data_IF_768977612986
#
_entry.id   IF_768977612986
#
_cell.length_a   1.000
_cell.length_b   1.000
_cell.length_c   1.000
_cell.angle_alpha   90.00
_cell.angle_beta   90.00
_cell.angle_gamma   90.00
#
_symmetry.space_group_name_H-M   'P 1'
#
loop_
_entity.id
_entity.type
_entity.pdbx_description
1 polymer ?
#
# COMPACT_ATOMS: atom_id res chain seq x y z
N UNK A 1 29.40 -46.62 -76.11
CA UNK A 1 28.48 -47.22 -74.88
C UNK A 1 27.40 -47.67 -74.96
N UNK A 2 26.88 -48.53 -74.61
CA UNK A 2 25.62 -49.66 -74.44
C UNK A 2 24.49 -48.65 -74.08
N UNK A 3 23.30 -48.65 -74.87
CA UNK A 3 21.85 -48.41 -74.36
C UNK A 3 21.34 -48.51 -73.08
N UNK A 4 21.73 -50.04 -72.57
CA UNK A 4 21.67 -50.14 -71.12
C UNK A 4 22.71 -49.46 -70.07
N UNK A 5 23.79 -48.97 -70.94
CA UNK A 5 24.45 -48.44 -69.64
C UNK A 5 24.78 -46.81 -69.55
N UNK A 6 24.20 -46.18 -71.12
CA UNK A 6 23.30 -44.86 -70.63
C UNK A 6 21.99 -44.65 -70.06
N UNK A 7 20.96 -45.62 -70.14
CA UNK A 7 20.02 -45.82 -69.33
C UNK A 7 20.36 -45.70 -68.00
N UNK A 8 21.13 -46.32 -66.90
CA UNK A 8 21.79 -46.69 -65.91
C UNK A 8 21.95 -45.05 -65.67
N UNK A 9 23.25 -44.66 -66.63
CA UNK A 9 23.73 -43.07 -66.13
C UNK A 9 22.38 -42.59 -65.49
N UNK A 10 21.58 -41.96 -66.68
CA UNK A 10 20.55 -41.43 -67.16
C UNK A 10 19.90 -41.50 -65.07
N UNK A 11 19.70 -43.04 -65.12
CA UNK A 11 18.65 -43.28 -63.62
C UNK A 11 19.97 -42.78 -62.26
N UNK A 12 20.81 -42.43 -62.62
CA UNK A 12 21.70 -42.11 -61.26
C UNK A 12 22.35 -40.92 -61.09
N UNK A 13 21.90 -39.95 -62.16
CA UNK A 13 21.91 -38.55 -62.28
C UNK A 13 20.16 -38.44 -61.62
N UNK A 14 19.65 -38.96 -62.30
CA UNK A 14 17.76 -38.56 -61.36
C UNK A 14 18.47 -38.93 -60.25
N UNK A 15 18.58 -40.22 -59.58
CA UNK A 15 18.43 -40.20 -58.27
C UNK A 15 19.53 -39.63 -57.63
N UNK A 16 20.35 -39.38 -57.71
CA UNK A 16 21.37 -38.15 -56.96
C UNK A 16 20.52 -36.96 -57.77
N UNK A 17 19.92 -36.16 -58.33
CA UNK A 17 19.52 -35.00 -58.32
C UNK A 17 18.18 -35.08 -57.34
N UNK A 18 17.20 -35.94 -57.09
CA UNK A 18 16.29 -36.37 -56.19
C UNK A 18 17.12 -35.90 -54.93
N UNK A 19 18.07 -36.67 -54.44
CA UNK A 19 18.75 -36.22 -52.81
C UNK A 19 18.89 -34.54 -52.88
N UNK A 20 19.66 -33.91 -53.96
CA UNK A 20 19.86 -32.30 -54.06
C UNK A 20 18.85 -31.63 -53.80
N UNK A 21 18.10 -32.53 -54.69
CA UNK A 21 16.72 -31.35 -54.25
C UNK A 21 15.62 -30.94 -53.09
N UNK A 22 16.15 -32.60 -52.51
CA UNK A 22 15.30 -32.63 -50.79
C UNK A 22 16.08 -31.83 -49.80
N UNK A 23 17.42 -31.91 -50.11
CA UNK A 23 18.45 -30.84 -49.32
C UNK A 23 18.44 -29.44 -49.66
N UNK A 24 18.31 -28.91 -50.89
CA UNK A 24 17.69 -27.39 -51.46
C UNK A 24 16.36 -27.17 -50.47
N UNK A 25 15.46 -28.03 -51.07
CA UNK A 25 14.22 -27.84 -50.14
C UNK A 25 14.14 -27.42 -48.34
N UNK A 26 14.76 -28.09 -48.28
CA UNK A 26 14.98 -27.82 -46.75
C UNK A 26 15.82 -26.99 -46.32
N UNK A 27 16.96 -26.49 -46.83
CA UNK A 27 17.79 -25.18 -46.98
C UNK A 27 16.54 -24.01 -47.20
N UNK A 28 15.46 -23.89 -48.41
CA UNK A 28 14.83 -23.19 -48.64
C UNK A 28 13.40 -22.58 -47.35
N UNK A 29 13.33 -23.82 -46.59
CA UNK A 29 11.99 -23.99 -45.49
C UNK A 29 12.90 -23.57 -44.21
N UNK A 30 13.80 -23.39 -43.97
CA UNK A 30 13.94 -22.68 -42.77
C UNK A 30 13.62 -21.27 -42.47
N UNK A 31 12.81 -21.10 -41.78
CA UNK A 31 12.30 -20.10 -40.83
C UNK A 31 12.58 -20.15 -38.98
N UNK A 32 12.14 -18.82 -38.74
CA UNK A 32 12.17 -18.68 -36.94
C UNK A 32 11.76 -19.84 -35.98
N UNK A 33 10.76 -21.22 -36.66
CA UNK A 33 9.96 -22.20 -35.85
C UNK A 33 10.80 -23.20 -36.47
N UNK A 34 12.01 -23.32 -37.24
CA UNK A 34 12.90 -24.34 -37.36
C UNK A 34 13.24 -25.38 -36.29
N UNK A 35 13.02 -26.42 -36.36
CA UNK A 35 13.57 -27.28 -35.41
C UNK A 35 14.78 -27.74 -36.14
N UNK A 36 16.14 -26.88 -35.74
CA UNK A 36 17.20 -27.48 -35.95
C UNK A 36 17.93 -28.63 -35.41
N UNK A 37 17.51 -29.27 -34.75
CA UNK A 37 18.39 -30.46 -34.48
C UNK A 37 17.46 -31.43 -35.38
N UNK A 38 16.07 -31.88 -35.79
CA UNK A 38 15.32 -32.51 -36.97
C UNK A 38 16.15 -32.31 -37.99
N UNK A 39 15.96 -31.32 -38.37
CA UNK A 39 17.09 -30.34 -39.90
C UNK A 39 18.08 -30.71 -40.04
N UNK A 40 19.17 -30.85 -38.70
CA UNK A 40 20.55 -31.32 -38.77
C UNK A 40 20.35 -32.75 -39.17
N UNK A 41 19.40 -33.71 -38.49
CA UNK A 41 19.87 -34.96 -38.73
C UNK A 41 19.63 -35.32 -39.91
N UNK A 42 18.24 -34.70 -40.78
CA UNK A 42 17.50 -34.91 -42.16
C UNK A 42 19.02 -34.53 -42.96
N UNK A 43 20.07 -33.71 -43.07
CA UNK A 43 20.74 -33.22 -43.56
C UNK A 43 21.76 -34.39 -43.54
N UNK A 44 22.09 -34.61 -42.27
CA UNK A 44 23.10 -35.48 -42.28
C UNK A 44 22.81 -36.84 -42.78
N UNK A 45 21.19 -37.36 -42.98
CA UNK A 45 20.60 -38.42 -43.75
C UNK A 45 20.72 -38.50 -44.95
N UNK A 46 20.74 -37.16 -45.84
CA UNK A 46 20.66 -36.87 -47.26
C UNK A 46 22.12 -36.87 -47.76
N UNK A 47 23.20 -36.75 -46.29
CA UNK A 47 24.31 -36.10 -46.79
C UNK A 47 24.85 -38.33 -46.76
N UNK A 48 24.58 -39.24 -46.03
CA UNK A 48 24.37 -40.18 -45.28
C UNK A 48 23.99 -41.09 -47.36
N UNK A 49 22.96 -40.87 -48.10
CA UNK A 49 22.26 -41.46 -48.96
C UNK A 49 22.51 -40.64 -50.37
N UNK A 50 23.58 -39.73 -50.20
CA UNK A 50 24.57 -39.02 -51.29
C UNK A 50 25.77 -39.64 -51.66
N UNK A 51 26.41 -40.77 -50.07
CA UNK A 51 27.28 -41.01 -50.30
C UNK A 51 27.17 -42.48 -50.48
N UNK A 52 26.67 -43.64 -50.11
CA UNK A 52 25.88 -44.62 -50.56
C UNK A 52 25.49 -44.80 -51.92
N UNK A 53 24.55 -43.62 -52.68
CA UNK A 53 24.54 -43.54 -53.72
C UNK A 53 26.01 -43.86 -54.72
N UNK A 54 26.67 -42.87 -54.43
CA UNK A 54 28.39 -42.69 -55.29
C UNK A 54 28.94 -43.88 -54.95
N UNK A 55 28.82 -44.75 -53.42
CA UNK A 55 29.60 -45.99 -53.42
C UNK A 55 28.73 -47.47 -54.70
N UNK A 56 27.60 -47.13 -54.48
CA UNK A 56 26.61 -48.32 -55.04
C UNK A 56 26.28 -48.28 -56.46
N UNK A 57 26.49 -47.16 -57.22
CA UNK A 57 25.57 -46.78 -58.70
C UNK A 57 26.95 -46.69 -59.48
N UNK A 58 26.53 -46.69 -60.72
CA UNK A 58 27.17 -46.04 -62.11
C UNK A 58 27.88 -45.02 -61.48
N UNK A 59 28.89 -44.66 -62.04
CA UNK A 59 29.71 -43.57 -62.20
C UNK A 59 29.03 -42.78 -63.04
N UNK A 60 28.33 -41.58 -62.70
CA UNK A 60 28.22 -40.28 -63.43
C UNK A 60 29.07 -39.50 -64.09
N UNK A 61 28.98 -39.02 -65.04
CA UNK A 61 29.83 -38.15 -65.60
C UNK A 61 30.64 -37.17 -64.81
N UNK A 62 31.74 -36.37 -65.39
CA UNK A 62 32.30 -35.69 -63.91
C UNK A 62 31.69 -34.43 -63.91
N UNK A 63 31.31 -33.64 -64.46
CA UNK A 63 30.62 -32.52 -64.67
C UNK A 63 29.25 -32.53 -64.31
N UNK A 64 28.48 -33.56 -64.12
CA UNK A 64 26.88 -33.73 -63.45
C UNK A 64 27.39 -33.85 -62.20
N UNK A 65 28.23 -34.43 -62.29
CA UNK A 65 28.75 -35.01 -60.76
C UNK A 65 29.16 -33.55 -59.58
N UNK A 66 30.36 -32.40 -60.21
CA UNK A 66 30.53 -31.72 -59.76
C UNK A 66 29.50 -30.60 -59.32
N UNK A 67 28.34 -30.73 -60.84
CA UNK A 67 27.63 -29.74 -60.37
C UNK A 67 26.19 -30.03 -59.42
N UNK A 68 25.90 -30.84 -59.37
CA UNK A 68 24.97 -31.68 -58.21
C UNK A 68 26.01 -31.98 -56.68
N UNK A 69 27.19 -32.18 -56.93
CA UNK A 69 27.78 -31.59 -55.80
C UNK A 69 27.69 -30.13 -55.06
N UNK A 70 28.18 -29.10 -55.87
CA UNK A 70 27.88 -27.85 -55.67
C UNK A 70 26.63 -27.48 -55.05
N UNK A 71 25.54 -27.89 -56.05
CA UNK A 71 24.15 -27.70 -55.52
C UNK A 71 23.65 -27.81 -54.18
N UNK A 72 24.25 -29.39 -53.95
CA UNK A 72 24.65 -30.12 -52.24
C UNK A 72 25.26 -29.34 -51.35
N UNK A 73 26.39 -28.87 -51.68
CA UNK A 73 27.19 -28.23 -50.85
C UNK A 73 26.58 -26.61 -50.63
N UNK A 74 26.19 -25.81 -51.26
CA UNK A 74 25.90 -25.06 -51.49
C UNK A 74 24.12 -25.03 -50.40
N UNK A 75 23.29 -25.84 -50.24
CA UNK A 75 22.03 -26.29 -49.79
C UNK A 75 22.56 -26.72 -48.01
N UNK A 76 23.91 -27.25 -48.03
CA UNK A 76 24.22 -27.50 -46.66
C UNK A 76 25.00 -26.08 -45.92
N UNK A 77 25.36 -25.11 -46.93
CA UNK A 77 26.69 -24.53 -46.46
C UNK A 77 25.28 -23.32 -46.35
N UNK A 78 24.00 -23.07 -46.86
CA UNK A 78 22.89 -22.38 -46.35
C UNK A 78 22.87 -22.33 -45.08
N UNK A 79 22.25 -24.12 -45.17
CA UNK A 79 21.52 -24.33 -43.12
C UNK A 79 22.61 -24.09 -42.59
N UNK A 80 23.90 -24.56 -42.57
CA UNK A 80 25.44 -24.21 -41.40
C UNK A 80 25.22 -22.59 -40.98
N UNK A 81 25.21 -21.68 -41.96
CA UNK A 81 25.03 -19.76 -41.65
C UNK A 81 23.87 -20.13 -40.87
N UNK A 82 22.20 -20.38 -41.88
CA UNK A 82 21.54 -19.96 -41.12
C UNK A 82 21.35 -20.64 -39.22
N UNK A 83 21.97 -21.82 -39.29
CA UNK A 83 21.88 -22.26 -38.03
C UNK A 83 23.07 -21.44 -36.83
N UNK A 84 23.87 -20.80 -37.49
CA UNK A 84 24.75 -20.44 -36.84
C UNK A 84 24.61 -18.74 -36.19
N UNK A 85 23.35 -18.45 -37.41
CA UNK A 85 23.27 -16.94 -37.05
C UNK A 85 21.93 -16.91 -35.92
N UNK A 86 21.04 -18.33 -36.07
CA UNK A 86 19.95 -18.41 -35.03
C UNK A 86 20.32 -18.79 -33.28
N UNK A 87 21.90 -19.71 -33.45
CA UNK A 87 22.65 -19.74 -32.18
C UNK A 87 23.06 -18.17 -31.61
N UNK A 88 23.78 -17.76 -32.70
CA UNK A 88 24.13 -16.32 -31.99
C UNK A 88 22.88 -15.29 -31.37
N UNK A 89 22.02 -14.94 -31.98
CA UNK A 89 20.82 -14.38 -32.36
C UNK A 89 20.68 -15.37 -30.28
N UNK A 90 20.23 -16.43 -30.07
CA UNK A 90 19.46 -16.66 -29.19
C UNK A 90 20.20 -16.33 -27.88
N UNK A 91 21.90 -16.69 -28.06
CA UNK A 91 22.87 -16.29 -27.21
C UNK A 91 22.62 -14.94 -26.80
N UNK A 92 22.58 -14.04 -27.40
CA UNK A 92 22.45 -12.61 -27.36
C UNK A 92 21.53 -11.75 -26.52
N UNK A 93 20.41 -13.15 -27.12
CA UNK A 93 19.03 -12.57 -26.13
C UNK A 93 18.99 -13.54 -25.03
N UNK A 94 20.00 -14.19 -24.50
CA UNK A 94 20.05 -15.00 -23.69
C UNK A 94 21.15 -13.66 -22.65
N UNK A 95 21.65 -13.64 -23.18
CA UNK A 95 22.95 -12.34 -22.24
C UNK A 95 22.18 -11.02 -22.18
N UNK A 96 21.48 -11.16 -23.18
CA UNK A 96 20.75 -9.30 -22.68
C UNK A 96 19.43 -9.56 -21.53
N UNK A 97 18.68 -11.00 -21.32
CA UNK A 97 17.54 -10.95 -20.52
C UNK A 97 18.76 -11.39 -18.90
N UNK A 98 19.84 -11.82 -19.36
CA UNK A 98 20.88 -11.90 -18.06
C UNK A 98 21.23 -10.84 -17.30
N UNK A 99 21.98 -9.78 -18.10
CA UNK A 99 22.17 -8.80 -18.07
C UNK A 99 21.41 -7.52 -17.18
N UNK A 100 19.80 -7.72 -18.23
CA UNK A 100 18.59 -7.02 -17.57
C UNK A 100 18.25 -7.42 -16.10
N UNK A 101 18.09 -9.10 -16.06
CA UNK A 101 17.66 -9.42 -14.68
C UNK A 101 18.59 -9.07 -13.53
N UNK A 102 20.36 -9.10 -14.03
CA UNK A 102 21.34 -8.90 -13.31
C UNK A 102 20.63 -7.19 -12.50
N UNK A 103 20.56 -6.36 -13.07
CA UNK A 103 20.59 -4.82 -12.99
C UNK A 103 19.03 -4.94 -11.71
N UNK A 104 18.25 -5.42 -12.57
CA UNK A 104 17.04 -5.54 -11.52
C UNK A 104 16.90 -6.00 -10.56
N UNK A 105 17.88 -7.28 -9.76
CA UNK A 105 18.36 -7.95 -8.86
C UNK A 105 19.22 -6.81 -7.63
N UNK A 106 20.28 -6.04 -8.76
CA UNK A 106 21.29 -5.42 -7.69
C UNK A 106 20.01 -3.82 -7.08
N UNK A 107 19.04 -3.88 -8.43
CA UNK A 107 18.14 -2.50 -7.62
C UNK A 107 17.22 -3.51 -6.55
N UNK A 108 16.64 -3.76 -6.55
CA UNK A 108 16.16 -5.06 -5.69
C UNK A 108 16.76 -5.28 -4.21
N UNK A 109 18.20 -5.50 -4.24
CA UNK A 109 19.28 -5.65 -3.48
C UNK A 109 19.26 -4.41 -2.73
N UNK A 110 19.46 -3.49 -3.40
CA UNK A 110 19.36 -1.62 -2.83
C UNK A 110 18.21 -1.10 -1.68
N UNK A 111 17.18 -1.93 -2.51
CA UNK A 111 16.23 -1.44 -1.64
C UNK A 111 15.44 -2.40 -0.54
N UNK A 112 16.18 -3.40 -0.12
CA UNK A 112 15.89 -4.60 0.59
C UNK A 112 15.57 -3.85 2.04
N UNK A 113 16.86 -3.12 2.79
CA UNK A 113 16.83 -2.41 3.85
C UNK A 113 15.92 -0.78 3.78
N UNK A 114 14.97 -0.64 3.39
CA UNK A 114 14.64 0.66 2.87
C UNK A 114 13.33 0.66 4.00
N UNK A 115 13.11 1.69 4.47
CA UNK A 115 12.17 1.63 5.91
C UNK A 115 10.70 2.50 5.02
N UNK A 116 10.79 3.24 3.70
CA UNK A 116 9.79 3.71 2.98
C UNK A 116 8.95 2.90 2.56
N UNK A 117 8.38 2.58 3.42
CA UNK A 117 7.58 0.98 3.28
C UNK A 117 6.34 1.39 1.51
N UNK A 118 5.87 2.66 1.63
CA UNK A 118 5.05 2.89 0.24
C UNK A 118 5.68 3.11 -1.10
N UNK A 119 6.39 3.78 -1.04
CA UNK A 119 7.26 4.09 -2.52
C UNK A 119 7.87 2.57 -2.31
N UNK A 120 8.28 2.43 -1.87
CA UNK A 120 9.52 0.80 -1.82
C UNK A 120 8.58 -0.49 -2.35
N UNK A 121 7.68 -0.13 -1.61
CA UNK A 121 6.62 -1.72 -2.59
C UNK A 121 6.03 -1.24 -3.78
N UNK A 122 6.39 0.04 -4.13
CA UNK A 122 5.72 0.09 -5.92
C UNK A 122 6.87 -0.02 -6.53
N UNK A 123 8.20 0.25 -6.06
CA UNK A 123 9.42 -0.03 -7.03
C UNK A 123 9.57 -1.72 -6.74
N UNK A 124 9.51 -1.91 -5.91
CA UNK A 124 9.18 -3.93 -6.16
C UNK A 124 8.21 -4.07 -7.09
N UNK A 125 7.38 -4.01 -7.35
CA UNK A 125 5.93 -3.73 -8.27
C UNK A 125 6.75 -3.45 -9.76
N UNK A 126 6.93 -2.79 -9.78
CA UNK A 126 8.04 -2.33 -11.36
C UNK A 126 8.77 -3.06 -11.45
N UNK A 127 9.92 -3.46 -10.63
CA UNK A 127 10.81 -4.47 -10.56
C UNK A 127 10.46 -5.90 -10.87
N UNK A 128 9.16 -6.59 -10.27
CA UNK A 128 8.69 -7.29 -10.82
C UNK A 128 8.23 -7.59 -12.53
N UNK A 129 7.71 -6.26 -13.00
CA UNK A 129 7.35 -6.25 -14.26
C UNK A 129 8.06 -6.10 -14.97
N UNK A 130 9.27 -5.60 -15.09
CA UNK A 130 10.59 -5.33 -15.55
C UNK A 130 11.51 -6.90 -15.55
N UNK A 131 10.74 -7.76 -14.18
CA UNK A 131 11.48 -8.93 -14.65
C UNK A 131 10.89 -9.56 -15.57
N UNK A 132 9.74 -9.56 -15.40
CA UNK A 132 8.74 -10.39 -16.70
C UNK A 132 8.83 -10.15 -18.13
N UNK A 133 9.29 -8.66 -18.38
CA UNK A 133 9.45 -8.62 -19.73
C UNK A 133 11.26 -8.86 -19.90
N UNK A 134 11.56 -9.08 -18.97
CA UNK A 134 13.40 -9.25 -19.45
C UNK A 134 13.76 -10.72 -19.98
N UNK A 135 12.94 -11.47 -20.28
CA UNK A 135 13.04 -12.76 -21.05
C UNK A 135 13.47 -13.84 -20.26
N UNK A 136 14.11 -14.75 -20.85
CA UNK A 136 15.07 -16.08 -20.47
C UNK A 136 16.52 -16.11 -20.77
N UNK A 137 17.08 -15.90 -19.67
CA UNK A 137 18.62 -16.27 -19.77
C UNK A 137 19.10 -17.61 -19.97
N UNK A 138 18.41 -18.47 -19.20
CA UNK A 138 18.03 -20.24 -19.43
C UNK A 138 17.71 -20.54 -18.17
N UNK A 139 17.08 -22.01 -18.10
CA UNK A 139 16.67 -21.99 -16.51
C UNK A 139 17.62 -21.81 -15.42
N UNK A 140 18.50 -22.48 -15.53
CA UNK A 140 19.72 -22.57 -14.41
C UNK A 140 20.19 -21.41 -13.90
N UNK A 141 20.39 -19.93 -14.24
CA UNK A 141 20.66 -18.82 -14.08
C UNK A 141 19.09 -17.87 -13.59
N UNK A 142 18.27 -18.51 -14.58
CA UNK A 142 17.03 -17.64 -14.24
C UNK A 142 16.78 -18.50 -12.56
N UNK A 143 16.76 -19.28 -12.59
CA UNK A 143 16.38 -19.63 -11.19
C UNK A 143 17.41 -19.35 -9.64
N UNK A 144 18.58 -19.43 -10.30
CA UNK A 144 19.54 -18.40 -9.70
C UNK A 144 19.26 -17.35 -9.38
N UNK A 145 19.05 -16.37 -10.06
CA UNK A 145 18.65 -15.35 -10.00
C UNK A 145 17.45 -14.82 -9.49
N UNK A 146 16.48 -15.63 -9.70
CA UNK A 146 15.09 -15.69 -9.00
C UNK A 146 15.37 -15.37 -7.41
N UNK A 147 16.29 -16.64 -7.28
CA UNK A 147 16.28 -16.83 -5.78
C UNK A 147 17.01 -15.54 -4.91
N UNK A 148 18.12 -14.89 -5.38
CA UNK A 148 18.31 -13.35 -5.22
C UNK A 148 17.30 -12.53 -5.07
N UNK A 149 16.27 -12.01 -6.61
CA UNK A 149 15.82 -11.33 -6.56
C UNK A 149 14.70 -11.33 -5.09
N UNK A 150 13.74 -12.35 -5.17
CA UNK A 150 12.93 -13.15 -4.25
C UNK A 150 13.67 -12.83 -2.42
N UNK A 151 15.13 -12.98 -2.10
CA UNK A 151 15.45 -13.01 -0.96
C UNK A 151 15.36 -11.65 -0.76
N UNK A 152 15.66 -10.84 -1.19
CA UNK A 152 15.85 -9.13 -1.42
C UNK A 152 13.90 -8.79 -1.02
N UNK A 153 13.38 -9.46 -1.71
CA UNK A 153 12.19 -8.61 -1.93
C UNK A 153 11.22 -9.15 -0.53
N UNK A 154 11.59 -10.66 -0.09
CA UNK A 154 11.32 -11.42 1.29
C UNK A 154 11.82 -10.19 2.35
N UNK A 155 13.12 -10.14 2.01
CA UNK A 155 13.63 -8.91 3.60
C UNK A 155 13.19 -7.75 3.92
N UNK A 156 12.53 -7.00 2.67
CA UNK A 156 12.06 -6.34 2.97
C UNK A 156 10.15 -6.36 2.76
N UNK A 157 9.96 -6.62 2.86
CA UNK A 157 8.54 -7.70 2.83
C UNK A 157 8.13 -8.11 4.62
N UNK A 158 8.67 -8.88 4.98
CA UNK A 158 9.08 -9.42 6.19
C UNK A 158 9.64 -8.35 7.56
N UNK A 159 10.15 -7.24 6.81
CA UNK A 159 10.81 -5.92 7.67
C UNK A 159 9.19 -4.98 7.80
N UNK A 160 8.86 -4.75 6.38
CA UNK A 160 7.79 -4.20 6.68
C UNK A 160 6.58 -4.76 7.67
N UNK A 161 6.50 -6.27 7.75
CA UNK A 161 5.34 -6.86 8.41
C UNK A 161 5.86 -6.32 9.57
N UNK A 162 7.00 -6.96 9.96
CA UNK A 162 7.46 -7.22 11.65
C UNK A 162 7.09 -5.60 11.92
N UNK A 163 7.29 -4.40 11.55
CA UNK A 163 7.25 -2.79 11.44
C UNK A 163 5.43 -2.91 12.05
N UNK A 164 4.45 -3.32 11.09
CA UNK A 164 3.38 -3.38 10.83
C UNK A 164 3.12 -3.99 12.83
N UNK A 165 3.12 -5.14 13.22
CA UNK A 165 3.06 -6.14 13.94
C UNK A 165 3.56 -5.46 14.99
N UNK A 166 4.74 -4.57 15.21
CA UNK A 166 4.99 -4.15 16.21
C UNK A 166 3.95 -2.73 16.69
N UNK A 167 3.52 -1.86 15.82
CA UNK A 167 2.93 -0.96 15.80
C UNK A 167 1.33 -1.18 16.37
N UNK A 168 1.08 -2.33 15.71
CA UNK A 168 -0.49 -2.78 16.31
C UNK A 168 -0.08 -3.72 17.90
N UNK A 169 1.16 -3.75 17.97
CA UNK A 169 0.96 -4.63 19.21
C UNK A 169 1.26 -3.04 20.28
N UNK A 170 1.77 -2.32 19.90
CA UNK A 170 1.68 -1.24 20.92
C UNK A 170 0.34 -0.23 20.99
N UNK A 171 0.24 -0.67 20.09
CA UNK A 171 -1.67 0.06 20.06
C UNK A 171 -2.71 -0.62 20.67
N UNK A 172 -2.42 -1.55 20.55
CA UNK A 172 -3.13 -2.99 22.34
C UNK A 172 -2.85 -2.92 23.06
N UNK A 173 -1.18 -2.48 23.84
CA UNK A 173 -0.66 -2.17 24.73
C UNK A 173 -1.50 -0.95 25.31
N UNK A 174 -1.51 -0.01 24.50
CA UNK A 174 -1.71 1.12 24.92
C UNK A 174 -3.71 1.09 24.77
N UNK A 175 -4.25 0.66 24.38
CA UNK A 175 -5.68 0.13 24.99
C UNK A 175 -5.73 -0.57 26.24
N UNK A 176 -5.09 -1.02 26.30
CA UNK A 176 -4.92 -2.02 28.04
C UNK A 176 -4.69 -0.22 28.88
N UNK A 177 -3.67 -0.18 28.66
CA UNK A 177 -3.36 1.05 29.89
C UNK A 177 -4.82 1.86 29.60
N UNK A 178 -4.90 2.52 28.56
CA UNK A 178 -6.30 3.89 28.55
C UNK A 178 -7.28 2.84 29.09
N UNK A 179 -7.99 1.65 28.82
CA UNK A 179 -9.06 0.54 29.40
C UNK A 179 -8.34 0.99 31.39
N UNK A 180 -7.51 0.75 31.67
CA UNK A 180 -7.01 0.93 33.16
C UNK A 180 -7.52 2.06 33.86
N UNK A 181 -7.34 3.39 32.77
CA UNK A 181 -7.66 4.86 33.22
C UNK A 181 -9.27 4.71 33.11
N UNK A 182 -9.95 4.39 32.18
CA UNK A 182 -11.70 4.52 32.06
C UNK A 182 -12.06 3.73 33.25
N UNK A 183 -11.34 2.36 33.82
CA UNK A 183 -12.01 2.04 34.93
C UNK A 183 -11.63 2.81 36.00
N UNK A 184 -10.54 3.50 36.79
CA UNK A 184 -10.43 4.33 37.36
C UNK A 184 -11.53 5.82 37.20
N UNK A 185 -11.35 6.33 36.02
CA UNK A 185 -12.50 7.28 35.71
C UNK A 185 -13.71 6.99 35.79
N UNK A 186 -14.16 6.08 35.27
CA UNK A 186 -15.67 5.68 35.71
C UNK A 186 -15.90 5.37 37.59
N UNK A 187 -14.99 5.00 37.81
CA UNK A 187 -14.73 4.68 39.45
C UNK A 187 -15.46 6.69 40.25
N UNK A 188 -15.32 7.35 39.47
CA UNK A 188 -15.49 8.62 39.94
C UNK A 188 -16.73 9.43 40.15
N UNK A 189 -17.87 8.16 39.24
CA UNK A 189 -18.93 8.89 39.06
C UNK A 189 -20.02 7.43 39.78
N UNK A 190 -21.54 7.86 39.97
CA UNK A 190 -21.70 9.01 40.17
C UNK A 190 -21.05 10.18 41.52
N UNK A 191 -21.39 11.21 40.86
CA UNK A 191 -21.17 12.52 41.83
C UNK A 191 -22.44 13.20 42.50
N UNK A 192 -22.58 13.68 43.75
CA UNK A 192 -24.01 14.14 44.26
C UNK A 192 -23.71 14.96 44.76
N UNK A 193 -22.30 15.50 45.10
CA UNK A 193 -22.76 17.22 45.58
C UNK A 193 -21.65 18.15 44.98
N UNK A 194 -21.45 19.39 45.10
CA UNK A 194 -20.52 20.27 44.45
C UNK A 194 -19.00 19.85 45.10
N UNK A 195 -18.85 19.50 46.29
CA UNK A 195 -17.75 18.94 46.51
C UNK A 195 -17.18 17.95 45.98
N UNK A 196 -18.08 16.90 45.90
CA UNK A 196 -17.18 15.54 45.26
C UNK A 196 -17.45 15.85 43.90
N UNK A 197 -17.70 16.80 43.18
CA UNK A 197 -17.69 17.13 41.69
C UNK A 197 -16.41 17.80 41.20
N UNK A 198 -15.85 18.65 42.46
CA UNK A 198 -14.51 18.99 42.40
C UNK A 198 -13.56 18.12 42.44
N UNK A 199 -13.70 17.42 43.46
CA UNK A 199 -12.88 16.67 43.69
C UNK A 199 -12.89 15.40 42.53
N UNK A 200 -13.89 15.33 41.63
CA UNK A 200 -13.46 14.22 41.05
C UNK A 200 -13.11 14.94 39.28
N UNK A 201 -13.38 16.29 39.29
CA UNK A 201 -12.97 16.90 38.37
C UNK A 201 -11.00 16.95 38.41
N UNK A 202 -10.84 16.82 39.56
CA UNK A 202 -9.21 17.46 39.80
C UNK A 202 -8.85 15.47 39.84
N UNK A 203 -9.61 14.74 40.27
CA UNK A 203 -8.87 12.90 39.83
C UNK A 203 -9.22 12.90 38.36
N UNK A 204 -10.31 13.59 37.55
CA UNK A 204 -10.25 13.35 36.06
C UNK A 204 -9.10 14.21 35.64
N UNK A 205 -8.82 15.01 35.59
CA UNK A 205 -7.71 16.01 35.16
C UNK A 205 -6.53 15.10 34.93
N UNK A 206 -6.08 14.56 36.35
CA UNK A 206 -4.69 13.47 36.88
C UNK A 206 -5.19 12.73 35.99
N UNK A 207 -6.20 11.65 35.36
CA UNK A 207 -6.31 10.38 34.65
C UNK A 207 -6.08 11.17 33.25
N UNK A 208 -6.85 12.69 32.70
CA UNK A 208 -6.63 13.13 31.59
C UNK A 208 -5.07 12.90 31.39
N UNK A 209 -4.12 13.37 31.86
CA UNK A 209 -2.29 13.77 31.74
C UNK A 209 -2.00 12.36 31.31
N UNK A 210 -2.55 11.73 32.35
CA UNK A 210 -1.53 10.50 32.03
C UNK A 210 -2.17 9.38 30.31
N UNK A 211 -3.68 10.10 30.49
CA UNK A 211 -4.02 9.02 28.98
C UNK A 211 -3.20 9.75 27.79
N UNK A 212 -2.93 11.43 27.77
CA UNK A 212 -2.70 11.71 26.85
C UNK A 212 -1.10 11.17 26.51
N UNK A 213 -0.50 11.25 27.25
CA UNK A 213 1.35 10.43 27.24
C UNK A 213 0.53 8.94 26.94
N UNK A 214 -0.37 8.30 27.22
CA UNK A 214 -0.36 7.40 26.28
C UNK A 214 -0.66 7.07 24.42
N UNK A 215 0.34 6.49 24.14
CA UNK A 215 0.15 6.70 22.30
C UNK A 215 -1.45 6.37 21.87
N UNK A 216 -1.26 5.99 20.28
CA UNK A 216 -2.16 5.74 20.04
C UNK A 216 -2.83 3.98 19.88
N UNK A 217 -3.95 3.88 19.91
CA UNK A 217 -5.13 2.70 20.50
C UNK A 217 -5.24 2.78 18.69
N UNK A 218 -5.79 1.20 18.64
CA UNK A 218 -7.04 0.42 17.53
C UNK A 218 -7.96 1.02 16.84
N UNK A 219 -8.05 1.82 15.75
CA UNK A 219 -8.56 2.84 15.32
C UNK A 219 -9.92 2.63 15.46
N UNK A 220 -10.62 1.16 15.22
CA UNK A 220 -11.80 1.10 15.87
C UNK A 220 -12.15 1.01 17.36
N UNK A 221 -11.46 1.08 18.14
CA UNK A 221 -11.48 1.27 19.92
C UNK A 221 -11.46 2.56 19.79
N UNK A 222 -10.76 3.85 19.10
CA UNK A 222 -10.73 4.85 19.08
C UNK A 222 -12.28 5.42 20.06
N UNK A 223 -13.17 5.82 19.33
CA UNK A 223 -14.94 6.05 19.70
C UNK A 223 -15.43 5.46 21.04
N UNK A 224 -15.05 4.13 21.42
CA UNK A 224 -15.53 3.38 21.96
C UNK A 224 -15.11 4.37 23.65
N UNK A 225 -13.67 3.80 23.35
CA UNK A 225 -13.35 4.85 24.33
C UNK A 225 -12.90 5.95 25.03
N UNK A 226 -13.08 7.08 23.61
CA UNK A 226 -13.10 8.08 24.33
C UNK A 226 -14.55 8.83 24.43
N UNK A 227 -15.76 8.25 24.07
CA UNK A 227 -17.32 7.89 24.03
C UNK A 227 -17.58 7.44 25.74
N UNK A 228 -16.41 6.76 26.22
CA UNK A 228 -16.61 6.57 28.01
C UNK A 228 -15.56 7.65 28.76
N UNK A 229 -15.04 8.07 28.56
CA UNK A 229 -14.31 9.08 29.35
C UNK A 229 -14.85 10.33 28.95
N UNK A 230 -16.00 10.69 27.78
CA UNK A 230 -16.39 11.56 27.97
C UNK A 230 -18.20 11.79 28.50
N UNK A 231 -18.21 10.49 28.57
CA UNK A 231 -19.51 10.38 29.61
C UNK A 231 -19.34 10.46 31.47
N UNK A 232 -18.01 10.42 31.29
CA UNK A 232 -17.66 10.43 32.90
C UNK A 232 -17.87 12.18 32.76
N UNK A 233 -17.02 13.00 32.28
CA UNK A 233 -16.53 14.50 32.04
C UNK A 233 -18.37 15.23 31.98
N UNK A 234 -19.18 14.31 31.40
CA UNK A 234 -20.64 15.26 31.37
C UNK A 234 -21.49 15.21 32.44
N UNK A 235 -20.54 13.77 33.28
CA UNK A 235 -21.72 13.66 34.32
C UNK A 235 -21.51 14.49 35.89
N UNK A 236 -19.79 14.67 35.62
CA UNK A 236 -19.25 15.67 36.59
C UNK A 236 -19.78 16.52 36.14
N UNK A 237 -19.78 17.28 35.05
CA UNK A 237 -19.84 18.85 34.85
C UNK A 237 -21.62 18.72 34.43
N UNK A 238 -22.31 18.02 34.62
CA UNK A 238 -23.96 18.06 35.16
C UNK A 238 -24.03 18.44 36.75
N UNK A 239 -23.42 18.34 37.42
CA UNK A 239 -23.28 18.68 38.81
C UNK A 239 -22.75 20.24 39.01
N UNK A 240 -21.71 20.13 38.27
CA UNK A 240 -20.93 21.48 38.34
C UNK A 240 -21.75 22.98 37.46
N UNK A 241 -22.66 22.53 36.43
CA UNK A 241 -23.39 23.34 36.15
C UNK A 241 -24.97 23.39 36.95
N UNK A 242 -25.19 22.43 37.47
CA UNK A 242 -26.41 22.55 38.98
C UNK A 242 -26.31 23.20 39.56
N UNK A 243 -24.68 23.52 40.11
CA UNK A 243 -24.75 24.42 41.52
C UNK A 243 -24.43 25.73 40.96
N UNK A 244 -23.62 25.76 40.18
CA UNK A 244 -23.56 27.46 39.43
C UNK A 244 -25.27 28.09 39.12
N UNK A 245 -25.99 27.09 38.74
CA UNK A 245 -27.37 27.91 38.07
C UNK A 245 -28.19 27.98 39.48
N UNK A 246 -27.50 27.33 40.87
CA UNK A 246 -27.92 28.10 42.08
C UNK A 246 -28.01 28.41 42.89
N UNK A 247 -26.08 28.93 42.38
CA UNK A 247 -25.30 30.48 43.32
C UNK A 247 -25.35 31.30 41.83
N UNK A 248 -26.27 31.31 40.70
CA UNK A 248 -25.74 32.43 39.77
C UNK A 248 -24.89 33.61 40.34
N UNK A 249 -24.16 34.02 40.40
CA UNK A 249 -23.56 35.48 41.33
C UNK A 249 -24.11 36.75 40.80
N UNK A 250 -24.60 36.70 39.21
CA UNK A 250 -24.88 37.88 38.66
C UNK A 250 -26.45 38.03 38.77
N UNK A 251 -27.06 37.04 39.42
CA UNK A 251 -28.35 37.07 39.65
C UNK A 251 -28.43 37.83 41.54
N UNK A 252 -27.65 37.19 41.98
CA UNK A 252 -27.47 37.47 43.73
C UNK A 252 -27.15 38.83 43.63
N UNK A 253 -25.78 39.21 42.41
CA UNK A 253 -25.42 40.87 42.30
C UNK A 253 -26.44 41.67 42.11
N UNK A 254 -26.88 41.23 40.88
CA UNK A 254 -28.25 41.99 40.32
C UNK A 254 -29.78 42.37 41.73
N UNK A 255 -29.84 41.52 42.30
CA UNK A 255 -30.92 41.42 43.73
C UNK A 255 -30.36 42.44 44.72
N UNK A 256 -29.04 42.32 45.37
CA UNK A 256 -28.14 43.52 45.91
C UNK A 256 -28.37 44.65 45.57
N UNK A 257 -27.73 44.87 44.39
CA UNK A 257 -27.76 46.02 43.80
C UNK A 257 -29.45 46.73 43.91
N UNK A 258 -30.55 46.31 43.55
CA UNK A 258 -31.79 46.25 43.34
C UNK A 258 -32.40 46.35 44.43
N UNK A 259 -32.11 46.02 46.08
CA UNK A 259 -32.21 46.04 46.94
C UNK A 259 -31.49 47.40 47.58
N UNK A 260 -30.43 47.71 47.46
CA UNK A 260 -29.59 48.41 47.75
C UNK A 260 -30.22 49.78 47.41
N UNK A 261 -31.03 49.85 45.74
CA UNK A 261 -31.31 51.17 45.55
C UNK A 261 -32.70 51.73 45.87
N UNK A 262 -33.38 50.14 46.24
CA UNK A 262 -34.68 49.92 47.07
C UNK A 262 -34.64 51.08 47.95
N UNK A 263 -33.75 50.51 49.09
CA UNK A 263 -33.43 50.97 50.28
C UNK A 263 -32.93 52.71 50.40
N UNK A 264 -32.19 52.93 49.35
CA UNK A 264 -31.62 54.34 49.11
C UNK A 264 -32.90 55.43 48.54
N UNK A 265 -33.59 54.55 48.09
CA UNK A 265 -35.16 55.35 47.35
C UNK A 265 -36.31 55.70 48.72
N UNK A 266 -36.40 54.70 49.67
CA UNK A 266 -37.01 54.66 50.77
C UNK A 266 -36.12 55.50 52.02
N UNK A 267 -35.34 55.45 51.96
CA UNK A 267 -34.78 56.74 53.15
C UNK A 267 -34.54 58.38 52.48
N UNK A 268 -34.82 58.20 50.95
CA UNK A 268 -34.97 59.43 50.51
C UNK A 268 -36.58 59.97 50.68
N UNK A 269 -37.58 58.71 50.65
CA UNK A 269 -39.48 58.68 50.70
C UNK A 269 -38.96 59.49 52.42
N UNK A 270 -38.35 58.97 52.88
CA UNK A 270 -38.52 59.47 54.58
C UNK A 270 -38.29 60.62 54.85
N UNK A 271 -37.11 61.34 54.29
CA UNK A 271 -36.52 62.80 54.02
C UNK A 271 -37.68 63.67 53.29
N UNK A 272 -38.28 63.07 52.48
CA UNK A 272 -39.59 64.07 51.50
C UNK A 272 -40.79 64.00 52.67
N UNK A 273 -41.02 62.63 53.40
CA UNK A 273 -42.42 62.39 54.04
C UNK A 273 -41.87 63.66 55.43
N UNK A 274 -40.45 63.97 56.17
CA UNK A 274 -40.71 64.18 57.27
C UNK A 274 -40.57 65.86 57.03
N UNK A 275 -40.08 66.45 55.26
CA UNK A 275 -40.13 67.66 55.11
C UNK A 275 -41.41 68.20 54.90
N UNK A 276 -42.16 67.61 54.51
CA UNK A 276 -43.34 68.06 53.77
C UNK A 276 -44.58 68.68 54.96
N UNK A 277 -45.31 69.39 54.62
CA UNK A 277 -45.84 70.17 55.85
C UNK A 277 -47.69 70.02 54.93
N UNK A 278 -48.28 69.62 53.56
CA UNK A 278 -49.05 69.73 52.89
C UNK A 278 -49.86 68.27 53.61
N UNK A 279 -51.19 68.16 54.33
CA UNK A 279 -51.35 66.18 54.44
C UNK A 279 -51.63 65.79 53.15
N UNK A 280 -52.21 65.89 52.16
CA UNK A 280 -52.43 65.76 50.83
C UNK A 280 -51.21 64.78 49.96
N UNK A 281 -50.09 65.89 50.03
CA UNK A 281 -49.00 65.70 49.75
C UNK A 281 -48.25 64.38 50.46
N UNK A 282 -48.20 64.43 51.78
CA UNK A 282 -47.69 63.72 52.55
C UNK A 282 -48.06 62.03 53.05
N UNK A 283 -49.17 62.29 52.12
CA UNK A 283 -50.64 60.76 52.33
C UNK A 283 -49.61 59.92 51.09
N UNK A 284 -49.63 60.65 49.94
CA UNK A 284 -49.32 60.04 48.59
C UNK A 284 -47.96 59.74 48.58
N UNK A 285 -47.11 60.08 49.65
CA UNK A 285 -45.54 59.95 49.74
C UNK A 285 -45.28 58.39 50.81
N UNK A 286 -46.11 58.49 52.01
CA UNK A 286 -46.83 57.35 52.65
C UNK A 286 -46.98 56.19 51.51
N UNK A 287 -47.97 56.30 50.81
CA UNK A 287 -48.20 55.32 50.01
C UNK A 287 -47.18 54.84 48.92
N UNK A 288 -46.66 56.08 48.73
CA UNK A 288 -45.45 55.23 47.40
C UNK A 288 -44.22 54.44 48.09
N UNK A 289 -43.87 55.02 49.34
CA UNK A 289 -43.11 54.28 50.58
C UNK A 289 -43.49 53.31 50.73
N UNK A 290 -44.77 52.80 50.92
CA UNK A 290 -45.22 51.41 51.27
C UNK A 290 -45.47 50.87 50.14
N UNK A 291 -45.45 50.70 49.13
CA UNK A 291 -45.59 50.06 47.87
C UNK A 291 -43.96 49.62 47.64
N UNK A 292 -43.15 50.45 47.79
CA UNK A 292 -41.42 49.68 47.81
C UNK A 292 -41.20 49.36 48.87
N UNK A 293 -41.71 49.54 50.26
CA UNK A 293 -41.64 48.67 51.49
C UNK A 293 -41.90 47.12 51.12
N UNK A 294 -42.73 47.28 49.93
CA UNK A 294 -43.38 45.71 50.01
C UNK A 294 -42.83 44.76 48.62
N UNK A 295 -42.19 45.53 47.88
CA UNK A 295 -41.30 45.15 46.96
C UNK A 295 -39.97 45.06 47.57
N UNK A 296 -39.17 45.23 48.15
CA UNK A 296 -38.66 44.73 49.14
C UNK A 296 -38.66 43.65 49.48
N UNK A 297 -39.40 43.50 50.55
CA UNK A 297 -39.87 42.55 51.30
C UNK A 297 -40.55 40.52 50.32
N UNK A 298 -40.87 41.57 48.87
CA UNK A 298 -41.18 40.61 48.53
C UNK A 298 -39.74 40.26 47.42
N UNK A 299 -38.83 40.66 47.72
CA UNK A 299 -37.65 40.62 47.02
C UNK A 299 -36.24 39.83 48.00
N UNK A 300 -36.92 40.01 49.51
CA UNK A 300 -36.01 39.08 50.46
C UNK A 300 -36.35 37.58 50.42
#
# INVERSE_FOLDING_TARGET
MTEARKAAIAKAVEERTAIVEKAEALADSLDENTNWRSTADKFRSLFQQWQEHQRNNVRIDKEDADALWARFSAARTKFNFARRKWVQNRDEERNSAKSTKEAIIAEAEALQDSTAWVETSRKFTELMDRWKKAGRAGRRDDDAMWERFRAAADTFFNARQADRDQISSSEKENLAKKEELLVKAEALVPVKSEEEAKQARQALAAIQEEWDQIGYVPRDEVRRIEGRLDAVDKQIKAIEDAAWKQSDPEADARKSSFEEQLNAQLAELDQKIAAESDPKKKAKLESEKATKEQWLNAIK
#
